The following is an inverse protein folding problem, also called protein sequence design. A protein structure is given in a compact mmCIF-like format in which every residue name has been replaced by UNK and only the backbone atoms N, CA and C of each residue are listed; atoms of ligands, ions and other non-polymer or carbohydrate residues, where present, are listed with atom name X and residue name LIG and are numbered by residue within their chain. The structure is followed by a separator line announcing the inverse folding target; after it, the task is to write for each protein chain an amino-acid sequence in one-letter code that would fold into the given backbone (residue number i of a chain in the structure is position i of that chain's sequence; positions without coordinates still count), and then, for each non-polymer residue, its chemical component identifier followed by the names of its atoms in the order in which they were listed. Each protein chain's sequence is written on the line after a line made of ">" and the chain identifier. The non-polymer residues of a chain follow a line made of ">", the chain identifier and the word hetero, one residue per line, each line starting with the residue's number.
data_IF_835286734114
#
_entry.id   IF_835286734114
#
_cell.length_a   1.000
_cell.length_b   1.000
_cell.length_c   1.000
_cell.angle_alpha   90.00
_cell.angle_beta   90.00
_cell.angle_gamma   90.00
#
_symmetry.space_group_name_H-M   'P 1'
#
loop_
_entity.id
_entity.type
_entity.pdbx_description
1 polymer ?
#
# COMPACT_ATOMS: atom_id res chain seq x y z
N UNK A 1 5.50 22.31 1.53
CA UNK A 1 4.74 21.29 0.80
C UNK A 1 4.40 20.07 1.80
N UNK A 2 2.89 19.59 1.75
CA UNK A 2 2.47 19.37 2.68
C UNK A 2 2.74 17.78 2.27
N UNK A 3 2.85 16.57 3.69
CA UNK A 3 2.80 15.56 3.11
C UNK A 3 1.42 14.38 3.55
N UNK A 4 1.06 13.41 3.27
CA UNK A 4 0.37 13.21 3.17
C UNK A 4 0.42 10.98 3.52
N UNK A 5 -0.32 11.24 5.29
CA UNK A 5 0.01 9.57 5.19
C UNK A 5 -1.31 8.91 4.78
N UNK A 6 -0.73 7.46 4.12
CA UNK A 6 -1.88 6.61 4.09
C UNK A 6 -1.72 5.58 4.41
N UNK A 7 -3.09 4.88 5.44
CA UNK A 7 -2.80 4.00 6.03
C UNK A 7 -4.34 3.17 5.04
N UNK A 8 -3.63 1.82 4.89
CA UNK A 8 -4.40 1.08 4.20
C UNK A 8 -4.23 -0.39 5.04
N UNK A 9 -5.31 -0.81 4.93
CA UNK A 9 -5.42 -2.21 5.28
C UNK A 9 -6.07 -3.20 4.07
N UNK A 10 -5.71 -4.13 4.33
CA UNK A 10 -6.05 -5.39 3.53
C UNK A 10 -6.26 -6.68 3.94
N UNK A 11 -7.64 -7.51 3.83
CA UNK A 11 -7.78 -8.87 4.11
C UNK A 11 -7.52 -9.66 3.08
N UNK A 12 -6.51 -10.78 3.14
CA UNK A 12 -6.73 -11.69 1.85
C UNK A 12 -7.78 -12.66 2.12
N UNK A 13 -7.98 -13.49 1.02
CA UNK A 13 -9.08 -14.30 2.00
C UNK A 13 -7.83 -15.34 2.75
N UNK A 14 -8.82 -16.26 3.21
CA UNK A 14 -7.70 -17.38 4.33
C UNK A 14 -6.63 -18.38 3.26
N UNK A 15 -5.45 -18.33 4.11
CA UNK A 15 -3.79 -18.63 3.80
C UNK A 15 -3.81 -17.74 2.40
N UNK A 16 -4.31 -16.85 1.88
CA UNK A 16 -3.82 -15.98 0.32
C UNK A 16 -2.79 -14.73 0.91
N UNK A 17 -2.52 -14.31 1.90
CA UNK A 17 -1.63 -13.17 2.40
C UNK A 17 -0.79 -13.28 1.39
N UNK A 18 0.18 -14.49 1.16
CA UNK A 18 1.33 -14.13 0.63
C UNK A 18 1.00 -14.52 -1.17
N UNK A 19 -0.29 -14.63 -1.84
CA UNK A 19 -0.52 -14.48 -3.16
C UNK A 19 -0.63 -12.68 -3.05
N UNK A 20 -1.31 -12.28 -2.34
CA UNK A 20 -2.01 -10.66 -2.30
C UNK A 20 -0.39 -9.89 -1.98
N UNK A 21 0.75 -10.10 -1.51
CA UNK A 21 2.06 -9.66 -1.01
C UNK A 21 2.54 -9.89 -2.62
N UNK A 22 2.64 -11.18 -3.24
CA UNK A 22 3.42 -11.09 -4.73
C UNK A 22 2.67 -10.65 -5.79
N UNK A 23 1.36 -10.09 -5.86
CA UNK A 23 0.60 -8.81 -6.71
C UNK A 23 0.99 -7.88 -6.51
N UNK A 24 1.35 -7.12 -5.27
CA UNK A 24 2.06 -5.95 -4.68
C UNK A 24 3.59 -6.33 -5.18
N UNK A 25 4.15 -7.04 -5.17
CA UNK A 25 5.76 -7.56 -5.96
C UNK A 25 6.54 -7.21 -6.93
N UNK A 26 4.83 -7.74 -7.53
CA UNK A 26 4.67 -7.84 -9.35
C UNK A 26 4.33 -6.70 -9.63
N UNK A 27 3.69 -5.71 -9.32
CA UNK A 27 3.62 -4.52 -9.89
C UNK A 27 3.74 -3.30 -9.26
N UNK A 28 3.91 -2.83 -8.00
CA UNK A 28 4.12 -1.64 -7.10
C UNK A 28 5.55 -1.61 -6.42
N UNK A 29 6.30 -2.69 -6.17
CA UNK A 29 7.41 -2.65 -5.24
C UNK A 29 8.31 -2.24 -6.18
N UNK A 30 8.67 -2.45 -7.26
CA UNK A 30 9.73 -1.62 -8.15
C UNK A 30 9.45 -0.17 -8.60
N UNK A 31 8.76 0.17 -8.78
CA UNK A 31 7.62 1.64 -8.70
C UNK A 31 7.88 1.74 -7.56
N UNK A 32 7.59 1.57 -6.15
CA UNK A 32 7.60 2.17 -4.95
C UNK A 32 9.27 2.33 -4.78
N UNK A 33 10.23 1.22 -5.20
CA UNK A 33 11.43 1.37 -4.32
C UNK A 33 12.25 2.62 -5.35
N UNK A 34 12.13 2.72 -6.55
CA UNK A 34 12.11 3.99 -7.34
C UNK A 34 11.79 5.38 -6.38
N UNK A 35 10.57 5.57 -6.09
CA UNK A 35 9.69 6.71 -5.55
C UNK A 35 10.56 7.32 -4.41
N UNK A 36 10.31 8.30 -4.20
CA UNK A 36 10.50 9.30 -2.73
C UNK A 36 9.66 9.17 -1.73
N UNK A 37 8.75 8.14 -2.19
CA UNK A 37 7.59 7.61 -0.77
C UNK A 37 8.37 7.03 -0.11
N UNK A 38 8.28 7.16 1.62
CA UNK A 38 8.31 6.62 2.44
C UNK A 38 7.20 5.45 2.51
N UNK A 39 7.76 4.32 2.77
CA UNK A 39 6.64 3.07 2.58
C UNK A 39 6.99 1.60 2.79
N UNK A 40 6.04 1.40 3.91
CA UNK A 40 5.78 -0.01 4.88
C UNK A 40 4.61 -0.86 4.42
N UNK A 41 5.36 -1.88 3.94
CA UNK A 41 4.70 -2.73 3.66
C UNK A 41 4.38 -3.84 4.20
N UNK A 42 3.72 -4.12 5.73
CA UNK A 42 3.69 -5.22 6.77
C UNK A 42 2.90 -6.33 6.93
N UNK A 43 2.86 -7.33 7.31
CA UNK A 43 1.69 -8.22 7.98
C UNK A 43 1.78 -7.99 9.19
N UNK A 44 0.24 -8.23 9.60
CA UNK A 44 -0.34 -8.54 11.06
C UNK A 44 -0.09 -9.21 11.54
N UNK A 45 0.97 -8.82 12.40
CA UNK A 45 1.17 -10.04 13.77
C UNK A 45 0.47 -10.44 14.15
N UNK A 46 -1.19 -10.27 14.59
CA UNK A 46 -2.32 -10.73 15.21
C UNK A 46 -2.99 -11.43 14.65
N UNK A 47 -3.25 -11.08 12.83
CA UNK A 47 -4.12 -11.84 11.62
C UNK A 47 -3.37 -12.25 10.89
N UNK A 48 -3.42 -13.56 11.01
CA UNK A 48 -2.87 -14.25 9.07
C UNK A 48 -3.07 -13.81 8.04
N UNK A 49 -3.92 -13.11 7.57
CA UNK A 49 -4.75 -12.77 6.62
C UNK A 49 -4.77 -11.21 6.34
N UNK A 50 -3.56 -10.93 7.12
CA UNK A 50 -4.24 -9.11 7.52
C UNK A 50 -3.00 -8.29 6.86
N UNK A 51 -2.48 -7.48 6.06
CA UNK A 51 -1.63 -6.86 5.77
C UNK A 51 -2.21 -5.41 6.06
N UNK A 52 -0.51 -4.64 6.58
CA UNK A 52 -0.76 -3.12 7.14
C UNK A 52 -0.23 -2.64 5.72
N UNK A 53 -0.29 -1.15 5.33
CA UNK A 53 0.39 -0.87 4.78
C UNK A 53 0.33 1.03 5.37
N UNK A 54 1.50 1.22 5.10
CA UNK A 54 2.07 2.84 5.61
C UNK A 54 2.63 3.24 4.48
N UNK A 55 2.22 4.62 3.78
CA UNK A 55 2.52 5.14 3.36
C UNK A 55 3.05 6.89 3.42
N UNK A 56 3.88 7.59 3.02
CA UNK A 56 4.26 8.75 3.72
C UNK A 56 5.01 9.23 2.06
N UNK A 57 4.22 10.70 1.68
CA UNK A 57 4.23 11.29 0.52
C UNK A 57 3.63 12.45 0.02
N UNK A 58 3.92 13.13 -1.03
CA UNK A 58 3.25 14.25 -1.02
C UNK A 58 1.80 13.69 -2.17
N UNK A 59 0.79 14.57 -2.59
CA UNK A 59 -0.43 14.56 -2.63
C UNK A 59 0.24 14.08 -4.55
N UNK A 60 0.90 14.60 -5.04
CA UNK A 60 1.28 13.94 -6.74
C UNK A 60 2.14 13.46 -6.73
N UNK A 61 2.53 12.58 -5.78
CA UNK A 61 3.04 10.94 -5.78
C UNK A 61 2.60 9.80 -5.77
N UNK A 62 1.53 10.37 -5.12
CA UNK A 62 0.40 9.60 -4.86
C UNK A 62 -0.70 9.31 -5.85
N UNK A 63 -1.25 9.77 -6.70
CA UNK A 63 -1.15 10.75 -7.66
C UNK A 63 -0.86 9.62 -8.89
N UNK A 64 0.26 10.04 -9.25
CA UNK A 64 1.43 9.55 -10.27
C UNK A 64 1.22 7.62 -9.69
N UNK A 65 1.28 7.43 -8.84
CA UNK A 65 1.38 6.04 -8.29
C UNK A 65 -0.26 5.59 -9.52
N UNK A 66 -1.37 6.45 -8.65
CA UNK A 66 -2.74 5.78 -9.42
C UNK A 66 -2.55 5.96 -11.09
N UNK A 67 -2.26 6.83 -11.42
CA UNK A 67 -1.90 7.10 -13.12
C UNK A 67 -1.05 5.51 -13.97
N UNK A 68 0.05 5.00 -13.04
CA UNK A 68 0.09 3.59 -13.63
C UNK A 68 -0.16 3.20 -14.87
N UNK A 69 0.30 2.82 -15.74
CA UNK A 69 -0.42 1.72 -17.22
C UNK A 69 -0.79 0.25 -16.17
N UNK A 70 -0.23 -0.01 -15.65
CA UNK A 70 -0.40 -1.30 -14.42
C UNK A 70 -1.50 -1.37 -13.39
N UNK A 71 -1.54 -0.58 -13.07
CA UNK A 71 -2.94 0.34 -12.01
C UNK A 71 -3.95 -0.95 -11.74
N UNK A 72 -4.42 -0.49 -13.15
CA UNK A 72 -6.10 -1.44 -13.41
C UNK A 72 -5.81 -2.78 -12.75
N UNK A 73 -4.85 -3.40 -13.26
CA UNK A 73 -4.39 -4.57 -13.67
C UNK A 73 -3.72 -5.24 -11.89
N UNK A 74 -2.93 -4.49 -11.38
CA UNK A 74 -2.60 -4.49 -10.28
C UNK A 74 -4.18 -4.24 -9.07
N UNK A 75 -4.87 -3.87 -9.43
CA UNK A 75 -6.18 -3.23 -8.67
C UNK A 75 -6.75 -4.71 -8.76
N UNK A 76 -7.23 -5.25 -9.81
CA UNK A 76 -8.27 -6.28 -10.48
C UNK A 76 -7.56 -7.47 -9.81
N UNK A 77 -6.29 -7.84 -9.69
CA UNK A 77 -5.97 -8.82 -8.83
C UNK A 77 -5.93 -9.17 -7.62
N UNK A 78 -5.46 -7.84 -6.70
CA UNK A 78 -5.51 -7.53 -5.34
C UNK A 78 -7.03 -8.00 -5.21
N UNK A 79 -8.04 -6.94 -5.88
CA UNK A 79 -9.96 -7.77 -5.78
C UNK A 79 -9.98 -8.41 -5.20
N UNK A 80 -9.36 -9.59 -6.15
CA UNK A 80 -9.51 -10.64 -6.10
C UNK A 80 -9.79 -12.05 -5.40
N UNK A 81 -8.11 -11.45 -4.59
CA UNK A 81 -7.18 -12.20 -3.39
C UNK A 81 -7.85 -11.78 -1.75
N UNK A 82 -8.84 -10.63 -2.23
CA UNK A 82 -9.62 -9.82 -0.43
C UNK A 82 -11.00 -10.64 -0.44
N UNK A 83 -10.93 -10.96 0.91
CA UNK A 83 -12.25 -11.62 1.53
C UNK A 83 -13.03 -10.15 1.75
N UNK A 84 -12.43 -9.06 1.87
CA UNK A 84 -13.48 -7.78 1.86
C UNK A 84 -13.33 -7.14 1.54
N UNK A 85 -13.29 -5.12 1.50
CA UNK A 85 -13.02 -3.98 0.44
C UNK A 85 -11.68 -3.43 1.66
N UNK A 86 -10.73 -3.22 0.70
CA UNK A 86 -9.53 -2.56 1.34
C UNK A 86 -10.31 -1.25 2.32
N UNK A 87 -9.61 -0.79 3.12
CA UNK A 87 -9.84 0.06 4.09
C UNK A 87 -8.27 1.21 3.68
N UNK A 88 -8.59 2.25 3.15
CA UNK A 88 -7.91 3.41 3.00
C UNK A 88 -8.25 4.66 3.67
N UNK A 89 -7.41 5.10 4.71
CA UNK A 89 -7.35 6.46 5.56
C UNK A 89 -6.23 7.29 5.07
N UNK A 90 -6.29 8.23 4.91
CA UNK A 90 -5.92 9.89 4.44
C UNK A 90 -5.87 10.55 5.58
N UNK A 91 -4.30 10.78 6.33
CA UNK A 91 -4.03 11.13 7.30
C UNK A 91 -2.78 12.58 7.07
N UNK A 92 -3.20 13.70 7.98
CA UNK A 92 -2.43 14.55 7.85
C UNK A 92 -0.62 14.41 8.76
N UNK A 93 -0.17 14.52 8.64
CA UNK A 93 1.26 13.85 10.17
C UNK A 93 1.19 15.75 10.44
N UNK A 94 1.35 15.47 11.53
CA UNK A 94 1.21 16.88 12.88
C UNK A 94 2.78 17.11 13.68
N UNK A 95 3.64 15.24 13.30
CA UNK A 95 5.14 15.50 13.38
C UNK A 95 5.57 14.20 12.71
N UNK A 96 6.76 14.17 12.13
CA UNK A 96 7.42 13.62 11.78
C UNK A 96 9.17 13.21 12.20
N UNK A 97 9.16 12.16 12.21
CA UNK A 97 10.83 12.54 12.47
C UNK A 97 11.54 11.56 11.74
N UNK A 98 12.26 12.03 11.32
CA UNK A 98 12.96 11.25 10.18
C UNK A 98 14.73 10.56 10.25
N UNK A 99 14.89 9.60 10.33
CA UNK A 99 16.24 9.21 10.40
C UNK A 99 17.11 9.48 9.87
N UNK A 100 18.37 10.06 9.76
CA UNK A 100 19.18 10.72 8.52
C UNK A 100 19.71 9.49 8.01
#
# INVERSE_FOLDING_TARGET
>A
MSNIASLITLKAKPGQRDELRRVWEKYARAYIAASTLTFYYCYDDGDPDRIIVFGLGDQASNQEFARQPWFADYQQETQALLSEPSEIRSATPQFVKASA
#
